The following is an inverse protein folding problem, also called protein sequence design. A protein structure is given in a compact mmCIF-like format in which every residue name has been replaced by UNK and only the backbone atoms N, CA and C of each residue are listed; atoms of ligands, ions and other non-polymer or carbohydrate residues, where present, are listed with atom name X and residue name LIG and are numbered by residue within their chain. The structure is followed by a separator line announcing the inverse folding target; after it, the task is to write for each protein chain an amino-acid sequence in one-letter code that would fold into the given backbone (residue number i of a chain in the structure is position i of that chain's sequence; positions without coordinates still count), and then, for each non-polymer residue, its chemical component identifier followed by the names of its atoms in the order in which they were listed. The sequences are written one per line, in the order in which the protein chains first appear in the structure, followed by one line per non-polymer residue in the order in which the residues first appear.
data_IF_443321892252
#
_entry.id   IF_443321892252
#
_cell.length_a   1.000
_cell.length_b   1.000
_cell.length_c   1.000
_cell.angle_alpha   90.00
_cell.angle_beta   90.00
_cell.angle_gamma   90.00
#
_symmetry.space_group_name_H-M   'P 1'
#
loop_
_entity.id
_entity.type
_entity.pdbx_description
1 polymer ?
#
# COMPACT_ATOMS: atom_id res chain seq x y z
N UNK A 1 -3.83 19.27 15.45
CA UNK A 1 -3.56 18.23 14.28
C UNK A 1 -4.81 18.29 13.80
N UNK A 2 -5.76 18.86 12.70
CA UNK A 2 -7.01 18.28 12.47
C UNK A 2 -7.02 16.63 11.54
N UNK A 3 -7.89 15.80 12.54
CA UNK A 3 -8.27 14.95 11.92
C UNK A 3 -9.07 15.13 10.44
N UNK A 4 -8.49 14.46 9.91
CA UNK A 4 -8.93 14.71 8.40
C UNK A 4 -10.58 14.29 7.62
N UNK A 5 -10.62 13.32 9.06
CA UNK A 5 -12.55 12.70 9.29
C UNK A 5 -13.34 13.81 9.83
N UNK A 6 -12.63 14.85 10.63
CA UNK A 6 -13.70 16.19 10.72
C UNK A 6 -14.71 17.42 9.37
N UNK A 7 -13.28 17.45 8.64
CA UNK A 7 -14.29 17.79 7.71
C UNK A 7 -14.68 17.42 6.10
N UNK A 8 -14.90 15.48 6.52
CA UNK A 8 -15.48 14.93 5.47
C UNK A 8 -17.34 15.28 5.60
N UNK A 9 -17.93 15.53 4.62
CA UNK A 9 -19.01 14.88 4.84
C UNK A 9 -19.59 13.43 5.01
N UNK A 10 -20.87 12.96 6.37
CA UNK A 10 -21.09 11.97 6.13
C UNK A 10 -21.60 11.01 5.25
N UNK A 11 -21.09 9.85 5.44
CA UNK A 11 -20.94 9.12 4.29
C UNK A 11 -20.33 9.10 3.32
N UNK A 12 -19.60 10.06 2.83
CA UNK A 12 -18.10 9.86 2.44
C UNK A 12 -17.09 8.68 2.21
N UNK A 13 -16.38 7.58 1.77
CA UNK A 13 -15.83 6.39 1.90
C UNK A 13 -14.85 7.08 0.86
N UNK A 14 -13.09 6.62 0.90
CA UNK A 14 -12.34 6.48 -0.08
C UNK A 14 -12.36 5.31 -0.62
N UNK A 15 -12.57 5.43 -2.23
CA UNK A 15 -12.68 4.33 -3.26
C UNK A 15 -12.59 4.70 -4.33
N UNK A 16 -10.88 5.07 -4.38
CA UNK A 16 -10.10 5.54 -5.47
C UNK A 16 -10.11 4.38 -6.14
N UNK A 17 -9.95 4.55 -7.65
CA UNK A 17 -9.49 3.55 -8.70
C UNK A 17 -7.86 3.37 -8.73
N UNK A 18 -7.20 2.64 -8.93
CA UNK A 18 -6.13 2.37 -9.49
C UNK A 18 -5.27 3.45 -9.65
N UNK A 19 -5.57 3.92 -11.03
CA UNK A 19 -5.48 5.59 -11.86
C UNK A 19 -5.55 6.71 -11.10
N UNK A 20 -6.30 6.76 -10.38
CA UNK A 20 -6.98 8.28 -9.12
C UNK A 20 -5.69 8.15 -8.34
N UNK A 21 -5.36 6.89 -7.55
CA UNK A 21 -4.20 6.53 -7.00
C UNK A 21 -2.77 6.86 -6.90
N UNK A 22 -2.74 6.60 -8.18
CA UNK A 22 -1.12 6.67 -9.08
C UNK A 22 -1.15 8.37 -9.19
N UNK A 23 -1.93 9.19 -10.13
CA UNK A 23 -1.97 10.35 -10.60
C UNK A 23 -2.31 11.19 -9.57
N UNK A 24 -3.28 11.27 -8.33
CA UNK A 24 -3.97 11.98 -7.41
C UNK A 24 -2.88 11.81 -5.93
N UNK A 25 -2.70 10.59 -5.94
CA UNK A 25 -1.60 10.69 -4.38
C UNK A 25 -0.47 10.59 -4.95
N UNK A 26 0.28 8.91 -5.67
CA UNK A 26 1.42 8.41 -5.77
C UNK A 26 2.52 9.48 -6.30
N UNK A 27 1.93 10.52 -7.44
CA UNK A 27 2.96 11.34 -7.94
C UNK A 27 2.51 12.73 -7.34
N UNK A 28 2.27 12.79 -6.69
CA UNK A 28 1.84 14.39 -5.79
C UNK A 28 2.89 14.38 -4.78
N UNK A 29 2.72 12.46 -3.85
CA UNK A 29 3.44 12.78 -3.07
C UNK A 29 5.23 12.83 -3.11
N UNK A 30 5.53 12.54 -4.41
CA UNK A 30 7.02 12.21 -5.04
C UNK A 30 7.39 13.70 -5.25
N UNK A 31 6.22 14.70 -6.19
CA UNK A 31 6.46 15.90 -6.30
C UNK A 31 6.52 17.10 -5.40
N UNK A 32 5.86 16.54 -4.12
CA UNK A 32 5.80 17.19 -2.88
C UNK A 32 4.61 17.97 -3.08
N UNK A 33 3.65 18.02 -3.48
CA UNK A 33 2.61 18.84 -4.12
C UNK A 33 1.43 18.51 -3.69
N UNK A 34 0.48 19.13 -3.09
CA UNK A 34 -0.35 18.82 -1.82
C UNK A 34 -1.46 18.18 -2.36
N UNK A 35 -2.02 17.54 -2.10
CA UNK A 35 -3.13 16.53 -2.02
C UNK A 35 -4.47 17.05 -1.74
N UNK A 36 -5.37 16.34 -2.69
CA UNK A 36 -6.65 16.66 -2.61
C UNK A 36 -7.41 16.89 -1.02
N UNK A 37 -7.14 15.53 -0.25
CA UNK A 37 -7.13 15.23 1.16
C UNK A 37 -6.01 14.06 1.78
N UNK A 38 -5.61 14.58 2.85
CA UNK A 38 -4.44 13.68 3.41
C UNK A 38 -5.27 13.05 4.38
N UNK A 39 -5.26 11.52 3.83
CA UNK A 39 -6.01 10.32 4.31
C UNK A 39 -5.43 9.02 4.15
N UNK A 40 -3.91 9.13 3.04
CA UNK A 40 -3.11 8.02 3.02
C UNK A 40 -2.01 8.08 4.35
N UNK A 41 -1.74 7.10 5.10
CA UNK A 41 -1.00 7.19 6.30
C UNK A 41 1.15 6.66 5.44
N UNK A 42 1.70 7.98 5.85
CA UNK A 42 3.24 7.15 5.84
C UNK A 42 3.60 6.05 6.46
N UNK A 43 3.63 4.76 6.57
CA UNK A 43 3.72 3.77 7.10
C UNK A 43 4.63 3.24 6.56
N UNK A 44 6.10 2.38 7.08
CA UNK A 44 6.48 1.41 6.71
C UNK A 44 6.04 -0.07 7.29
N UNK A 45 5.48 -0.42 6.15
CA UNK A 45 4.17 -1.48 6.41
C UNK A 45 4.79 -3.10 6.66
N UNK A 46 6.53 -3.27 6.25
CA UNK A 46 7.31 -4.27 6.50
C UNK A 46 7.85 -4.48 8.20
N UNK A 47 7.75 -3.32 8.66
CA UNK A 47 7.90 -3.72 10.37
C UNK A 47 6.31 -3.71 11.01
N UNK A 48 5.53 -3.75 10.71
CA UNK A 48 4.28 -4.05 11.63
C UNK A 48 3.63 -5.70 10.76
N UNK A 49 2.75 -6.01 12.27
CA UNK A 49 1.93 -7.45 11.58
C UNK A 49 1.36 -6.69 10.45
N UNK A 50 0.24 -7.44 10.19
CA UNK A 50 -0.82 -7.28 9.08
C UNK A 50 -1.83 -6.98 10.09
N UNK A 51 -2.31 -7.33 11.14
CA UNK A 51 -3.58 -7.28 12.12
C UNK A 51 -3.26 -5.72 13.01
N UNK A 52 -2.35 -5.54 12.92
CA UNK A 52 -1.87 -3.66 13.32
C UNK A 52 -1.87 -2.47 12.84
N UNK A 53 -1.90 -3.07 10.81
CA UNK A 53 -1.98 -1.73 9.82
C UNK A 53 -3.70 -0.99 10.40
N UNK A 54 -4.35 -1.56 10.40
CA UNK A 54 -5.84 -0.68 10.50
C UNK A 54 -5.40 0.18 11.43
N UNK A 55 -5.32 -0.02 12.64
CA UNK A 55 -4.69 0.91 13.79
C UNK A 55 -4.05 2.28 13.21
N UNK A 56 -3.04 1.69 12.01
CA UNK A 56 -1.92 2.96 11.72
C UNK A 56 -2.55 3.72 10.86
N UNK A 57 -3.83 3.10 10.10
CA UNK A 57 -4.35 3.99 8.62
C UNK A 57 -5.09 5.23 9.24
N UNK A 58 -5.02 6.40 8.40
CA UNK A 58 -5.80 7.63 8.60
C UNK A 58 -7.28 7.34 8.49
N UNK A 59 -7.48 6.43 7.57
CA UNK A 59 -8.84 6.07 7.12
C UNK A 59 -9.13 4.66 6.33
N UNK A 60 -10.29 3.80 6.82
CA UNK A 60 -10.42 2.74 6.14
C UNK A 60 -11.63 1.65 7.47
N UNK A 61 -12.39 1.39 6.29
CA UNK A 61 -13.19 0.41 7.18
C UNK A 61 -12.83 -0.79 6.59
N UNK A 62 -12.63 -1.35 5.25
CA UNK A 62 -12.43 -2.92 4.54
C UNK A 62 -11.28 -2.74 3.86
N UNK A 63 -10.88 -1.42 3.92
CA UNK A 63 -9.30 -1.37 3.07
C UNK A 63 -8.82 -0.15 3.71
N UNK A 64 -7.59 0.18 3.70
CA UNK A 64 -6.66 0.41 4.26
C UNK A 64 -5.67 1.44 3.12
N UNK A 65 -4.79 2.37 2.98
CA UNK A 65 -3.78 3.10 2.33
C UNK A 65 -2.66 3.04 3.11
N UNK A 66 -1.68 2.92 2.74
CA UNK A 66 -0.20 3.50 3.10
C UNK A 66 0.83 3.91 1.83
N UNK A 67 1.14 5.04 2.22
CA UNK A 67 3.36 5.35 1.32
C UNK A 67 4.05 4.34 2.46
N UNK A 68 4.75 3.52 1.95
CA UNK A 68 5.88 2.96 2.68
C UNK A 68 6.90 2.97 1.55
N UNK A 69 8.31 3.01 2.38
CA UNK A 69 9.43 3.37 1.77
C UNK A 69 9.20 1.57 1.08
N UNK A 70 9.94 1.92 -0.31
CA UNK A 70 10.71 0.54 -0.49
C UNK A 70 12.16 -0.27 -0.06
N UNK A 71 11.90 -0.82 1.19
CA UNK A 71 12.91 -1.78 1.73
C UNK A 71 13.64 -3.39 0.92
N UNK A 72 15.18 -2.80 0.45
CA UNK A 72 15.86 -3.64 -0.78
C UNK A 72 16.29 -4.66 0.34
N UNK A 73 15.71 -6.16 -0.24
CA UNK A 73 16.55 -6.88 0.85
C UNK A 73 18.04 -7.05 0.62
N UNK A 74 18.81 -6.76 -0.50
CA UNK A 74 19.83 -6.35 -0.47
C UNK A 74 20.48 -4.83 -1.08
N UNK A 75 21.04 -3.84 -0.87
CA UNK A 75 21.51 -2.80 -0.93
C UNK A 75 21.43 -2.55 -2.66
N UNK A 76 22.01 -3.60 -3.59
CA UNK A 76 22.28 -3.31 -4.89
C UNK A 76 20.66 -4.45 -5.91
N UNK A 77 20.07 -5.18 -5.16
CA UNK A 77 19.11 -5.93 -4.96
C UNK A 77 17.82 -5.58 -6.03
N UNK A 78 17.31 -5.84 -6.73
CA UNK A 78 15.84 -5.60 -7.25
C UNK A 78 14.62 -6.48 -6.23
N UNK A 79 14.78 -7.22 -5.32
CA UNK A 79 13.91 -8.23 -4.34
C UNK A 79 13.68 -7.36 -3.14
N UNK A 80 12.57 -7.04 -2.91
CA UNK A 80 12.03 -6.13 -1.44
C UNK A 80 12.29 -7.10 -0.18
N UNK A 81 12.46 -6.31 0.30
CA UNK A 81 12.40 -6.94 1.63
C UNK A 81 10.90 -7.14 2.28
N UNK A 82 10.75 -8.21 2.36
CA UNK A 82 9.55 -8.88 2.61
C UNK A 82 8.74 -9.40 4.05
N UNK A 83 9.88 -9.61 4.67
CA UNK A 83 10.16 -10.29 6.19
C UNK A 83 9.29 -9.37 7.49
N UNK A 84 8.82 -9.91 8.64
CA UNK A 84 8.64 -9.41 9.43
C UNK A 84 8.53 -10.24 10.62
N UNK A 85 8.35 -9.46 11.67
CA UNK A 85 8.92 -10.40 12.91
C UNK A 85 8.40 -12.24 13.25
N UNK A 86 6.80 -12.36 12.84
CA UNK A 86 6.04 -13.64 13.01
C UNK A 86 6.31 -14.26 11.64
N UNK A 87 6.48 -13.23 10.36
CA UNK A 87 5.87 -14.25 8.96
C UNK A 87 6.60 -13.27 7.94
N UNK A 88 6.08 -13.61 7.01
CA UNK A 88 6.57 -13.05 5.65
C UNK A 88 5.86 -12.41 4.41
N UNK A 89 5.90 -11.77 3.66
CA UNK A 89 4.71 -11.51 2.83
C UNK A 89 5.06 -12.47 1.33
N UNK A 90 4.36 -13.12 0.74
CA UNK A 90 4.63 -13.79 -0.19
C UNK A 90 3.40 -13.06 -1.51
N UNK A 91 4.33 -13.23 -2.97
CA UNK A 91 3.77 -13.39 -3.52
C UNK A 91 2.38 -13.74 -4.36
N UNK A 92 1.35 -13.47 -4.49
CA UNK A 92 0.54 -14.55 -5.19
C UNK A 92 -0.66 -13.94 -6.19
N UNK A 93 -1.08 -14.40 -7.15
CA UNK A 93 -1.40 -14.41 -8.36
C UNK A 93 -0.59 -13.73 -9.58
N UNK A 94 -1.11 -13.26 -10.54
CA UNK A 94 -0.57 -12.81 -11.75
C UNK A 94 -0.27 -11.46 -11.68
N UNK A 95 0.81 -10.86 -11.73
CA UNK A 95 1.01 -9.50 -11.86
C UNK A 95 -0.48 -9.10 -12.83
N UNK A 96 -1.15 -7.94 -12.63
CA UNK A 96 -2.17 -7.20 -13.51
C UNK A 96 -1.32 -5.95 -13.95
N UNK A 97 -0.88 -6.19 -14.68
CA UNK A 97 -0.46 -5.02 -15.96
C UNK A 97 -1.58 -5.12 -16.51
N UNK A 98 -1.98 -3.51 -15.92
CA UNK A 98 -3.08 -2.65 -17.00
C UNK A 98 -2.68 -2.19 -18.05
N UNK A 99 -3.03 -1.89 -19.20
CA UNK A 99 -3.32 -1.55 -20.55
C UNK A 99 -3.01 0.16 -20.48
N UNK A 100 -2.65 0.87 -20.24
CA UNK A 100 -2.82 2.07 -20.55
C UNK A 100 -1.30 3.40 -20.49
N UNK A 101 -1.49 4.71 -20.83
CA UNK A 101 -0.07 5.56 -21.16
C UNK A 101 0.11 5.51 -20.00
N UNK A 102 -0.64 5.85 -19.33
CA UNK A 102 0.24 6.01 -17.27
C UNK A 102 0.10 4.69 -17.02
N UNK A 103 -0.14 3.67 -17.36
CA UNK A 103 0.26 1.94 -16.50
C UNK A 103 1.20 1.57 -16.32
N UNK A 104 2.18 1.60 -17.16
CA UNK A 104 4.39 1.95 -17.17
C UNK A 104 4.42 2.36 -15.91
N UNK A 105 3.38 3.23 -14.94
CA UNK A 105 4.18 4.19 -13.89
C UNK A 105 3.98 3.34 -12.77
N UNK A 106 3.29 1.69 -12.06
CA UNK A 106 3.23 0.91 -11.28
C UNK A 106 2.38 -0.41 -11.63
N UNK A 107 3.29 -1.82 -11.00
CA UNK A 107 2.77 -3.12 -10.98
C UNK A 107 1.68 -3.51 -9.97
N UNK A 108 0.57 -3.49 -10.03
CA UNK A 108 -0.05 -3.97 -8.81
C UNK A 108 -0.17 -5.32 -8.55
N UNK A 109 1.08 -5.68 -7.40
CA UNK A 109 1.27 -6.99 -7.01
C UNK A 109 0.47 -7.46 -5.68
N UNK A 110 -0.64 -8.71 -5.96
CA UNK A 110 -0.89 -8.79 -4.87
C UNK A 110 -0.07 -10.10 -3.55
N UNK A 111 0.25 -9.53 -2.57
CA UNK A 111 0.79 -10.46 -1.72
C UNK A 111 -0.53 -11.54 -1.02
N UNK A 112 0.32 -12.35 -0.02
CA UNK A 112 -0.66 -12.49 1.12
C UNK A 112 0.72 -12.66 2.20
N UNK A 113 0.26 -12.67 3.31
CA UNK A 113 1.08 -13.08 4.81
C UNK A 113 1.13 -14.65 5.07
N UNK A 114 2.31 -14.97 5.28
CA UNK A 114 2.06 -16.17 5.88
C UNK A 114 3.06 -16.31 7.12
N UNK A 115 2.67 -16.43 8.42
CA UNK A 115 2.84 -16.71 9.18
C UNK A 115 4.30 -17.96 9.17
N UNK A 116 4.67 -17.43 9.90
CA UNK A 116 5.83 -18.99 10.75
C UNK A 116 5.22 -20.11 11.04
N UNK A 117 5.49 -20.89 11.09
CA UNK A 117 5.04 -22.19 11.26
C UNK A 117 3.13 -22.59 11.49
N UNK A 118 2.58 -21.81 11.12
CA UNK A 118 1.33 -22.41 10.65
C UNK A 118 0.54 -22.09 9.36
N UNK A 119 -0.46 -23.56 9.47
CA UNK A 119 -1.09 -23.53 8.10
C UNK A 119 -1.87 -22.15 7.45
N UNK A 120 -1.57 -21.86 6.24
CA UNK A 120 -1.74 -20.51 5.10
C UNK A 120 -3.67 -20.53 5.83
N UNK A 121 -4.42 -19.35 6.82
CA UNK A 121 -5.71 -19.50 6.86
C UNK A 121 -5.90 -17.99 6.42
N UNK A 122 -4.99 -17.01 6.63
CA UNK A 122 -5.73 -15.52 6.38
C UNK A 122 -5.17 -14.92 5.14
N UNK A 123 -5.74 -14.33 4.00
CA UNK A 123 -5.15 -13.98 2.73
C UNK A 123 -4.97 -12.17 2.92
N UNK A 124 -4.37 -11.84 3.52
CA UNK A 124 -4.21 -10.28 3.31
C UNK A 124 -3.54 -10.06 2.18
N UNK A 125 -4.23 -8.98 1.15
CA UNK A 125 -4.18 -8.70 0.04
C UNK A 125 -3.45 -7.63 0.29
N UNK A 126 -1.99 -7.16 -0.21
CA UNK A 126 -1.27 -6.02 -0.22
C UNK A 126 -1.69 -5.74 -1.97
N UNK A 127 -1.86 -4.47 -2.19
CA UNK A 127 -1.37 -4.20 -3.83
C UNK A 127 -0.60 -3.18 -3.74
N UNK A 128 0.81 -3.34 -4.41
CA UNK A 128 2.32 -2.88 -4.60
C UNK A 128 2.01 -1.96 -5.76
N UNK A 129 2.21 -0.36 -5.76
CA UNK A 129 1.97 0.32 -7.08
C UNK A 129 3.36 0.75 -7.10
N UNK A 130 4.29 0.64 -8.27
CA UNK A 130 5.54 0.40 -8.79
C UNK A 130 5.82 1.85 -9.37
N UNK A 131 5.79 3.07 -8.65
CA UNK A 131 6.90 4.09 -9.37
C UNK A 131 8.00 4.27 -9.25
N UNK A 132 9.30 4.62 -10.15
CA UNK A 132 10.33 4.65 -9.93
C UNK A 132 11.29 4.60 -9.08
N UNK A 133 12.45 3.74 -8.46
CA UNK A 133 13.05 2.95 -7.48
C UNK A 133 13.10 3.21 -6.53
N UNK A 134 11.99 4.53 -5.57
CA UNK A 134 12.71 4.65 -4.32
C UNK A 134 11.47 4.97 -3.66
N UNK A 135 9.61 4.79 -3.93
CA UNK A 135 8.51 5.13 -3.10
C UNK A 135 7.89 4.05 -3.81
N UNK A 136 6.80 3.21 -2.61
CA UNK A 136 5.64 2.78 -2.65
C UNK A 136 4.15 3.14 -2.45
N UNK A 137 3.01 2.70 -3.32
CA UNK A 137 1.98 3.06 -1.96
C UNK A 137 1.21 1.43 -2.32
N UNK A 138 0.83 1.07 -1.31
CA UNK A 138 0.53 0.22 -0.55
C UNK A 138 -1.23 -0.22 -0.23
N UNK A 139 -1.81 -0.53 -0.94
CA UNK A 139 -3.25 -0.66 -0.58
C UNK A 139 -3.98 -2.14 0.16
N UNK A 140 -4.09 -2.06 1.28
CA UNK A 140 -4.25 -3.30 1.93
C UNK A 140 -5.70 -3.35 2.60
N UNK A 141 -6.19 -4.80 2.02
CA UNK A 141 -7.47 -5.64 2.61
C UNK A 141 -7.44 -6.76 3.04
N UNK A 142 -8.80 -6.89 4.00
CA UNK A 142 -8.47 -8.01 4.52
C UNK A 142 -9.36 -9.35 3.87
#
# INVERSE_FOLDING_TARGET
MRHPHSSLPPGFRFHPTDEELILHYLMKKLSSSPFPVSIIADVDIYKFDPWDLPDKAVLGEKEWYFFSPRDRKYPNGARPNRATSPGFWKATGRDSGRGGMHFNIGVKKALVFQRQNKPSTHLYLLSDFLFQTHTYYSSYRF
#
